data_IF_999875475166
#
_entry.id   IF_999875475166
#
_cell.length_a   1.000
_cell.length_b   1.000
_cell.length_c   1.000
_cell.angle_alpha   90.00
_cell.angle_beta   90.00
_cell.angle_gamma   90.00
#
_symmetry.space_group_name_H-M   'P 1'
#
loop_
_entity.id
_entity.type
_entity.pdbx_description
1 polymer ?
#
# COMPACT_ATOMS: atom_id res chain seq x y z
N UNK A 1 -6.21 21.74 -7.66
CA UNK A 1 -6.09 21.16 -6.24
C UNK A 1 -7.08 20.70 -5.73
N UNK A 2 -7.61 19.34 -5.51
CA UNK A 2 -8.72 19.00 -4.90
C UNK A 2 -8.52 18.36 -3.51
N UNK A 3 -9.56 18.31 -2.83
CA UNK A 3 -9.35 17.70 -1.43
C UNK A 3 -9.94 16.08 -1.65
N UNK A 4 -9.45 15.23 -1.29
CA UNK A 4 -9.51 14.11 -0.90
C UNK A 4 -9.44 12.97 0.60
N UNK A 5 -10.30 11.97 0.24
CA UNK A 5 -9.97 11.37 1.63
C UNK A 5 -8.92 9.89 1.15
N UNK A 6 -8.20 9.66 1.63
CA UNK A 6 -7.26 8.26 0.85
C UNK A 6 -7.60 7.40 2.16
N UNK A 7 -8.24 6.23 1.23
CA UNK A 7 -8.94 4.99 1.71
C UNK A 7 -8.46 3.46 1.62
N UNK A 8 -8.22 2.56 1.98
CA UNK A 8 -7.78 1.47 1.96
C UNK A 8 -8.99 0.66 1.46
N UNK A 9 -8.76 -0.54 0.88
CA UNK A 9 -10.05 -1.79 0.26
C UNK A 9 -10.83 -2.70 1.83
N UNK A 10 -10.36 -2.16 2.54
CA UNK A 10 -10.83 -2.88 3.86
C UNK A 10 -12.38 -2.68 4.16
N UNK A 11 -13.42 -3.52 4.32
CA UNK A 11 -14.71 -3.53 4.94
C UNK A 11 -14.67 -2.46 5.64
N UNK A 12 -14.22 -1.89 6.39
CA UNK A 12 -14.04 -1.00 7.59
C UNK A 12 -14.16 0.51 7.57
N UNK A 13 -14.99 1.31 8.08
CA UNK A 13 -14.80 2.53 8.24
C UNK A 13 -13.99 3.16 8.41
N UNK A 14 -13.26 2.28 9.57
CA UNK A 14 -11.69 2.76 9.89
C UNK A 14 -10.71 2.53 9.05
N UNK A 15 -10.84 1.93 7.69
CA UNK A 15 -9.90 2.14 6.89
C UNK A 15 -9.32 3.41 6.07
N UNK A 16 -9.29 4.24 6.32
CA UNK A 16 -8.68 5.55 6.24
C UNK A 16 -7.13 6.49 6.80
N UNK A 17 -6.48 6.19 5.56
CA UNK A 17 -5.08 6.46 5.43
C UNK A 17 -4.48 7.87 5.64
N UNK A 18 -5.51 8.81 5.29
CA UNK A 18 -5.05 10.20 5.37
C UNK A 18 -6.49 10.91 5.17
N UNK A 19 -7.07 12.02 6.38
CA UNK A 19 -7.94 13.00 5.65
C UNK A 19 -7.96 14.04 5.07
N UNK A 20 -8.55 14.34 4.36
CA UNK A 20 -8.87 15.92 3.73
C UNK A 20 -7.54 16.30 2.82
N UNK A 21 -7.07 14.97 2.26
CA UNK A 21 -5.74 15.72 1.50
C UNK A 21 -5.95 16.20 0.33
N UNK A 22 -4.94 17.25 0.16
CA UNK A 22 -5.05 17.74 -1.09
C UNK A 22 -4.11 17.25 -2.09
N UNK A 23 -4.71 16.88 -3.34
CA UNK A 23 -4.19 16.61 -4.91
C UNK A 23 -4.46 16.90 -5.70
N UNK A 24 -3.55 16.98 -6.51
CA UNK A 24 -3.67 17.40 -8.30
C UNK A 24 -5.32 15.91 -8.53
N UNK A 25 -5.75 16.76 -9.62
CA UNK A 25 -6.53 15.74 -10.47
C UNK A 25 -6.14 14.66 -10.32
N UNK A 26 -6.85 13.12 -9.48
CA UNK A 26 -5.88 11.88 -9.85
C UNK A 26 -6.93 10.84 -10.48
N UNK A 27 -6.13 10.24 -11.30
CA UNK A 27 -7.08 9.48 -12.49
C UNK A 27 -6.52 8.15 -12.24
N UNK A 28 -7.25 6.73 -12.25
CA UNK A 28 -6.99 5.51 -12.00
C UNK A 28 -6.14 5.07 -12.51
N UNK A 29 -5.30 4.04 -11.81
CA UNK A 29 -4.16 3.46 -12.03
C UNK A 29 -2.50 4.20 -11.93
N UNK A 30 -2.68 5.60 -11.50
CA UNK A 30 -2.17 6.49 -11.11
C UNK A 30 -1.63 5.94 -9.49
N UNK A 31 0.10 6.63 -8.81
CA UNK A 31 0.56 5.99 -7.74
C UNK A 31 0.93 7.06 -7.24
N UNK A 32 0.12 6.84 -5.63
CA UNK A 32 0.53 8.01 -4.33
C UNK A 32 1.88 6.98 -3.20
N UNK A 33 2.55 8.08 -2.55
CA UNK A 33 3.21 7.36 -1.34
C UNK A 33 2.75 7.99 -0.28
N UNK A 34 2.90 7.14 0.63
CA UNK A 34 2.63 7.61 2.08
C UNK A 34 4.01 7.78 3.05
N UNK A 35 4.13 8.77 2.39
CA UNK A 35 5.91 9.35 3.65
C UNK A 35 5.94 8.52 4.85
N UNK A 36 7.26 8.48 5.32
CA UNK A 36 6.94 8.23 6.80
C UNK A 36 6.87 6.94 7.55
N UNK A 37 6.30 5.71 6.48
CA UNK A 37 5.69 4.78 6.84
C UNK A 37 6.92 3.45 7.32
N UNK A 38 8.22 3.85 7.66
CA UNK A 38 9.56 3.24 7.72
C UNK A 38 9.16 2.27 9.14
N UNK A 39 8.50 3.08 10.91
CA UNK A 39 8.06 2.80 11.62
C UNK A 39 6.69 2.38 11.76
N UNK A 40 6.47 1.47 12.54
CA UNK A 40 5.33 0.70 13.06
C UNK A 40 4.57 0.09 11.49
N UNK A 41 4.47 0.56 10.21
CA UNK A 41 3.95 0.19 9.53
C UNK A 41 3.99 -1.07 9.12
N UNK A 42 4.90 -1.74 8.21
CA UNK A 42 5.41 -2.98 8.30
C UNK A 42 5.31 -4.08 9.46
N UNK A 43 5.90 -3.78 10.77
CA UNK A 43 6.06 -4.76 12.04
C UNK A 43 4.46 -4.55 12.60
N UNK A 44 3.55 -3.34 12.07
CA UNK A 44 2.06 -3.93 12.35
C UNK A 44 0.84 -4.40 11.13
N UNK A 45 1.76 -4.57 10.20
CA UNK A 45 0.99 -5.10 9.32
C UNK A 45 0.26 -6.97 9.75
N UNK A 46 -0.98 -6.78 9.06
CA UNK A 46 -1.53 -8.07 9.23
C UNK A 46 -2.30 -8.88 7.83
N UNK A 47 -2.54 -10.11 8.18
CA UNK A 47 -3.49 -10.40 7.06
C UNK A 47 -5.08 -10.13 6.84
N UNK A 48 -5.37 -9.54 7.30
CA UNK A 48 -6.75 -8.68 7.83
C UNK A 48 -7.36 -9.08 6.77
N UNK A 49 -8.57 -9.55 6.49
CA UNK A 49 -9.70 -10.06 5.23
C UNK A 49 -8.87 -10.66 4.21
N UNK A 50 -7.96 -11.75 4.68
CA UNK A 50 -6.95 -12.11 3.60
C UNK A 50 -6.60 -11.61 2.68
N UNK A 51 -5.81 -10.18 2.90
CA UNK A 51 -4.77 -9.54 2.17
C UNK A 51 -3.40 -10.34 2.29
N UNK A 52 -2.52 -10.39 1.69
CA UNK A 52 -1.16 -10.28 1.87
C UNK A 52 -0.46 -9.27 1.99
N UNK A 53 0.24 -9.68 3.19
CA UNK A 53 1.37 -8.92 3.54
C UNK A 53 2.23 -8.04 2.57
N UNK A 54 2.68 -6.41 2.27
CA UNK A 54 2.92 -6.06 1.18
C UNK A 54 4.74 -6.57 1.30
N UNK A 55 4.71 -6.43 0.12
CA UNK A 55 6.50 -6.57 -0.18
C UNK A 55 7.33 -5.16 0.10
N UNK A 56 8.71 -5.57 0.94
CA UNK A 56 9.42 -4.51 1.21
C UNK A 56 10.61 -4.53 0.92
N UNK A 57 10.91 -3.47 -0.43
CA UNK A 57 12.46 -3.26 -0.43
C UNK A 57 13.41 -2.52 0.19
N UNK A 58 14.42 -2.76 -0.37
CA UNK A 58 16.04 -1.73 -0.64
C UNK A 58 16.11 -0.98 -1.36
N UNK A 59 16.47 0.33 -1.40
CA UNK A 59 17.01 1.41 -2.48
C UNK A 59 18.41 1.55 -1.52
N UNK A 60 19.21 1.45 -2.66
CA UNK A 60 20.57 2.03 -2.41
C UNK A 60 21.45 1.90 -3.49
N UNK A 61 21.74 3.07 -3.95
CA UNK A 61 22.49 3.36 -5.02
C UNK A 61 21.93 3.13 -6.32
N UNK A 62 20.79 3.52 -6.67
CA UNK A 62 20.23 3.43 -8.13
C UNK A 62 19.54 1.85 -8.19
N UNK A 63 19.87 1.33 -6.95
CA UNK A 63 19.29 -0.43 -7.18
C UNK A 63 18.22 -0.63 -6.31
N UNK A 64 17.72 -1.19 -6.46
CA UNK A 64 15.92 -1.93 -5.39
C UNK A 64 16.44 -3.34 -5.05
N UNK A 65 16.32 -4.12 -4.16
CA UNK A 65 16.81 -4.97 -3.65
C UNK A 65 15.23 -5.83 -2.73
N UNK A 66 15.31 -6.60 -2.44
CA UNK A 66 13.93 -7.09 -1.83
C UNK A 66 14.32 -7.62 -0.66
N UNK A 67 14.18 -6.78 -0.08
CA UNK A 67 13.76 -7.23 1.45
C UNK A 67 13.70 -8.09 2.63
N UNK A 68 11.99 -8.54 1.74
CA UNK A 68 10.82 -9.23 2.25
C UNK A 68 9.89 -9.52 1.42
N UNK A 69 9.85 -11.09 0.93
CA UNK A 69 8.83 -11.41 -0.13
C UNK A 69 7.60 -11.04 0.53
N UNK A 70 6.17 -10.98 -0.26
CA UNK A 70 4.83 -10.61 0.05
C UNK A 70 4.43 -11.73 1.25
N UNK A 71 4.14 -12.01 2.36
CA UNK A 71 3.32 -13.24 2.34
C UNK A 71 2.36 -14.12 1.36
N UNK A 72 3.13 -15.43 1.74
CA UNK A 72 1.99 -16.11 0.93
C UNK A 72 0.65 -16.91 1.64
N UNK A 73 -0.64 -16.30 1.23
CA UNK A 73 -1.42 -16.57 2.08
C UNK A 73 -2.04 -17.74 1.54
N UNK A 74 -2.84 -18.87 2.41
CA UNK A 74 -3.04 -20.32 2.03
C UNK A 74 -4.42 -19.94 1.60
N UNK A 75 -5.03 -19.88 0.14
CA UNK A 75 -5.42 -20.67 -0.59
C UNK A 75 -6.84 -19.35 -0.78
N UNK A 76 -6.20 -17.70 -1.41
CA UNK A 76 -6.62 -16.71 -1.74
C UNK A 76 -6.38 -16.56 -3.19
N UNK A 77 -7.61 -16.25 -4.10
CA UNK A 77 -6.98 -15.49 -5.57
C UNK A 77 -5.96 -14.93 -5.76
N UNK A 78 -5.31 -14.99 -6.81
CA UNK A 78 -3.72 -14.38 -6.72
C UNK A 78 -3.87 -12.87 -6.25
N UNK A 79 -3.27 -12.32 -5.42
CA UNK A 79 -3.28 -10.60 -5.25
C UNK A 79 -2.36 -10.40 -6.89
N UNK A 80 -2.97 -10.01 -7.88
CA UNK A 80 -3.13 -9.78 -9.19
C UNK A 80 -1.28 -9.14 -9.08
N UNK A 81 -0.25 -9.73 -9.67
CA UNK A 81 0.86 -9.19 -9.92
C UNK A 81 1.28 -7.93 -10.09
N UNK A 82 1.39 -6.89 -8.60
CA UNK A 82 1.23 -5.57 -9.11
C UNK A 82 2.53 -5.30 -8.70
N UNK A 83 3.33 -4.63 -9.73
CA UNK A 83 4.46 -3.78 -9.76
C UNK A 83 4.17 -2.16 -9.12
N UNK A 84 4.86 -2.24 -7.49
CA UNK A 84 4.52 -0.61 -7.19
C UNK A 84 3.61 0.11 -6.53
N UNK A 85 3.59 0.74 -5.46
CA UNK A 85 2.56 1.39 -5.14
C UNK A 85 0.94 1.50 -5.06
N UNK A 86 0.96 2.36 -3.86
CA UNK A 86 -0.90 1.98 -3.60
C UNK A 86 -1.50 2.95 -4.62
N UNK A 87 -2.29 2.31 -5.97
CA UNK A 87 -2.59 2.47 -6.83
C UNK A 87 -4.33 3.40 -6.52
N UNK A 88 -4.70 4.58 -7.04
CA UNK A 88 -5.66 5.20 -7.17
C UNK A 88 -6.48 4.30 -7.80
#
# INVERSE_FOLDING_TARGET
IKRYDVVGPICESSDVIGRDREFPEVRQDEFIAIADAGAYGYSMASNYNDHALPEEYFWEKGELTTASGASALRDTKPARPRGEGFRV
#
